data_IF_229878514435
#
_entry.id   IF_229878514435
#
_cell.length_a   1.000
_cell.length_b   1.000
_cell.length_c   1.000
_cell.angle_alpha   90.00
_cell.angle_beta   90.00
_cell.angle_gamma   90.00
#
_symmetry.space_group_name_H-M   'P 1'
#
loop_
_entity.id
_entity.type
_entity.pdbx_description
1 polymer ?
#
# COMPACT_ATOMS: atom_id res chain seq x y z
N UNK A 1 -4.56 9.75 -6.07
CA UNK A 1 -3.59 9.24 -5.84
C UNK A 1 -3.07 8.70 -4.13
N UNK A 2 -3.05 7.57 -3.91
CA UNK A 2 -3.15 6.79 -2.80
C UNK A 2 -1.51 7.19 -1.95
N UNK A 3 -2.58 7.02 -0.76
CA UNK A 3 -1.05 7.81 0.38
C UNK A 3 -0.42 6.30 0.92
N UNK A 4 0.49 6.36 1.52
CA UNK A 4 1.89 5.60 1.65
C UNK A 4 2.80 5.79 2.83
N UNK A 5 3.29 4.75 3.63
CA UNK A 5 3.94 5.36 4.65
C UNK A 5 5.29 4.94 4.30
N UNK A 6 6.04 6.11 4.58
CA UNK A 6 7.64 5.75 4.75
C UNK A 6 8.21 5.74 5.86
N UNK A 7 9.64 5.14 5.85
CA UNK A 7 10.39 5.10 7.06
C UNK A 7 11.97 5.84 6.37
N UNK A 8 12.68 6.56 6.80
CA UNK A 8 14.20 7.13 7.20
C UNK A 8 14.44 5.71 8.01
N UNK A 9 15.89 5.08 7.36
CA UNK A 9 16.32 3.98 8.29
C UNK A 9 17.79 5.12 8.79
N UNK A 10 17.97 6.21 8.22
CA UNK A 10 19.11 7.02 9.37
C UNK A 10 18.58 8.03 10.12
N UNK A 11 17.33 8.63 10.46
CA UNK A 11 17.17 9.05 11.10
C UNK A 11 15.73 8.86 12.41
N UNK A 12 15.03 7.40 11.25
CA UNK A 12 14.20 6.88 12.02
C UNK A 12 12.77 7.96 12.00
N UNK A 13 12.71 9.01 11.53
CA UNK A 13 11.47 9.44 10.92
C UNK A 13 10.42 8.78 10.24
N UNK A 14 9.44 8.37 10.48
CA UNK A 14 8.37 7.86 9.36
C UNK A 14 7.58 9.31 9.04
N UNK A 15 6.86 9.22 7.74
CA UNK A 15 6.20 9.89 7.27
C UNK A 15 5.47 9.40 5.88
N UNK A 16 3.62 9.87 6.06
CA UNK A 16 2.80 9.74 5.50
C UNK A 16 2.53 10.50 4.26
N UNK A 17 2.65 10.17 3.25
CA UNK A 17 2.59 10.79 1.35
C UNK A 17 1.90 10.64 0.61
N UNK A 18 1.55 10.94 0.28
CA UNK A 18 0.46 10.77 -1.26
C UNK A 18 1.47 10.58 -2.71
N UNK A 19 1.58 9.32 -3.30
CA UNK A 19 2.44 9.64 -4.22
C UNK A 19 1.98 8.35 -5.33
N UNK A 20 2.42 7.54 -5.80
CA UNK A 20 2.23 6.30 -7.37
C UNK A 20 2.52 5.32 -6.70
N UNK A 21 1.70 4.61 -7.45
CA UNK A 21 2.23 2.76 -6.51
C UNK A 21 3.90 2.78 -7.10
N UNK A 22 4.65 2.98 -8.23
CA UNK A 22 5.92 2.48 -8.38
C UNK A 22 6.59 3.75 -7.44
N UNK A 23 6.37 4.71 -6.71
CA UNK A 23 7.61 5.64 -5.80
C UNK A 23 7.71 4.80 -4.31
N UNK A 24 8.60 3.78 -4.67
CA UNK A 24 9.33 2.88 -3.30
C UNK A 24 10.21 3.81 -2.55
N UNK A 25 10.46 4.69 -3.09
CA UNK A 25 11.78 5.91 -2.06
C UNK A 25 10.93 7.18 -2.48
N UNK A 26 11.77 7.90 -0.94
CA UNK A 26 11.25 9.36 -1.03
C UNK A 26 12.73 9.80 -0.36
N UNK A 27 12.59 11.30 -0.67
CA UNK A 27 13.93 11.90 0.15
C UNK A 27 12.91 12.67 1.64
N UNK A 28 13.41 11.91 2.60
CA UNK A 28 13.63 12.56 3.78
C UNK A 28 13.20 14.32 4.29
N UNK A 29 12.54 14.42 4.52
CA UNK A 29 12.37 16.17 5.26
C UNK A 29 13.20 16.02 6.17
N UNK A 30 13.59 15.67 6.88
CA UNK A 30 14.39 16.11 8.08
C UNK A 30 16.39 15.87 8.06
N UNK A 31 17.01 14.35 7.26
CA UNK A 31 17.98 14.26 6.96
C UNK A 31 18.40 14.74 5.53
N UNK A 32 17.65 14.53 4.44
CA UNK A 32 17.74 14.75 3.19
C UNK A 32 18.55 12.93 2.40
N UNK A 33 18.52 12.28 3.85
CA UNK A 33 18.33 10.55 3.33
C UNK A 33 17.30 10.24 2.47
N UNK A 34 17.67 9.12 1.87
CA UNK A 34 16.06 8.21 1.15
C UNK A 34 15.59 7.49 2.12
N UNK A 35 14.11 7.28 1.97
CA UNK A 35 13.13 6.93 3.29
C UNK A 35 12.49 5.48 1.89
N UNK A 36 12.23 4.40 2.63
CA UNK A 36 11.91 3.88 1.88
C UNK A 36 10.18 3.14 1.95
N UNK A 37 9.40 2.69 1.83
CA UNK A 37 7.90 2.84 1.71
C UNK A 37 7.71 1.58 2.44
N UNK A 38 7.18 1.48 3.66
CA UNK A 38 6.98 0.55 4.75
C UNK A 38 5.84 -0.99 3.85
N UNK A 39 4.95 0.05 2.99
CA UNK A 39 3.93 -1.19 2.33
C UNK A 39 4.43 -1.68 1.04
N UNK A 40 4.93 -2.80 1.09
CA UNK A 40 5.08 -3.84 -0.02
C UNK A 40 3.57 -3.81 -1.22
N UNK A 41 4.32 -3.77 -2.46
CA UNK A 41 3.01 -4.35 -3.58
C UNK A 41 2.26 -5.13 -3.56
N UNK A 42 2.48 -6.05 -2.88
CA UNK A 42 1.85 -7.80 -2.75
C UNK A 42 0.89 -6.90 -2.06
N UNK A 43 0.66 -6.62 -0.58
CA UNK A 43 0.21 -6.38 0.89
C UNK A 43 -1.10 -5.84 0.02
N UNK A 44 -0.67 -4.41 -0.83
CA UNK A 44 -1.55 -3.38 -1.70
C UNK A 44 -2.62 -3.89 -2.20
N UNK A 45 -2.55 -5.20 -3.20
CA UNK A 45 -3.20 -6.18 -3.44
C UNK A 45 -3.91 -7.08 -2.76
N UNK A 46 -3.92 -7.63 -1.90
CA UNK A 46 -4.39 -8.43 -0.87
C UNK A 46 -5.98 -8.31 -1.02
N UNK A 47 -6.02 -7.07 -0.60
CA UNK A 47 -8.02 -6.65 -0.58
C UNK A 47 -8.40 -6.79 -1.56
N UNK A 48 -7.85 -6.76 -2.60
CA UNK A 48 -8.51 -6.76 -4.26
C UNK A 48 -8.55 -8.81 -4.22
N UNK A 49 -7.65 -9.25 -3.95
CA UNK A 49 -7.74 -10.67 -4.36
C UNK A 49 -8.48 -11.45 -3.54
N UNK A 50 -8.64 -11.26 -1.79
CA UNK A 50 -9.31 -11.57 -1.02
C UNK A 50 -10.95 -11.16 -1.27
N UNK A 51 -11.20 -10.36 -1.92
CA UNK A 51 -12.41 -10.41 -2.70
C UNK A 51 -13.25 -10.54 -3.67
N UNK A 52 -11.95 -11.04 -4.53
CA UNK A 52 -12.61 -11.68 -5.28
C UNK A 52 -13.22 -13.07 -5.21
N UNK A 53 -13.14 -13.93 -4.17
CA UNK A 53 -13.40 -15.29 -3.59
C UNK A 53 -14.78 -15.33 -3.19
N UNK A 54 -15.22 -13.89 -3.09
CA UNK A 54 -16.60 -13.52 -2.49
C UNK A 54 -17.75 -13.52 -3.77
N UNK A 55 -17.89 -14.59 -4.74
CA UNK A 55 -19.18 -14.34 -5.65
C UNK A 55 -20.18 -14.86 -4.48
N UNK A 56 -20.93 -14.05 -3.70
CA UNK A 56 -22.36 -14.22 -3.46
C UNK A 56 -22.94 -15.43 -4.45
N UNK A 57 -22.68 -16.82 -4.22
CA UNK A 57 -24.15 -17.83 -4.62
C UNK A 57 -25.24 -17.32 -4.75
N UNK A 58 -25.49 -17.04 -5.94
CA UNK A 58 -26.71 -16.67 -6.67
C UNK A 58 -27.13 -17.64 -7.20
N UNK A 59 -27.98 -19.20 -5.92
CA UNK A 59 -28.49 -20.25 -6.44
C UNK A 59 -30.24 -19.89 -6.25
N UNK A 60 -30.58 -18.14 -7.13
CA UNK A 60 -32.15 -18.37 -7.40
C UNK A 60 -32.62 -19.42 -8.79
N UNK A 61 -32.98 -20.25 -8.56
CA UNK A 61 -34.42 -20.53 -9.03
C UNK A 61 -34.51 -22.14 -8.94
N UNK A 62 -35.10 -22.90 -7.83
CA UNK A 62 -37.01 -23.30 -8.61
C UNK A 62 -36.78 -24.60 -9.31
N UNK A 63 -37.59 -25.54 -8.44
CA UNK A 63 -38.59 -26.23 -8.68
C UNK A 63 -39.07 -27.24 -7.83
#
# INVERSE_FOLDING_TARGET
MPIYEYACMNCSLSESRIAGLDDHTVKCTSCGHDMERLTDGEDLFRAYWENSERTPDRNISSS
#
